data_IF_632594855331
#
_entry.id   IF_632594855331
#
_cell.length_a   1.000
_cell.length_b   1.000
_cell.length_c   1.000
_cell.angle_alpha   90.00
_cell.angle_beta   90.00
_cell.angle_gamma   90.00
#
_symmetry.space_group_name_H-M   'P 1'
#
loop_
_entity.id
_entity.type
_entity.pdbx_description
1 polymer ?
#
# COMPACT_ATOMS: atom_id res chain seq x y z
N UNK A 1 -6.59 -6.89 -12.01
CA UNK A 1 -7.66 -5.81 -11.76
C UNK A 1 -8.10 -5.20 -10.74
N UNK A 2 -7.14 -5.11 -9.69
CA UNK A 2 -7.29 -4.69 -8.19
C UNK A 2 -6.11 -3.28 -7.81
N UNK A 3 -6.08 -2.35 -8.87
CA UNK A 3 -4.99 -0.93 -8.79
C UNK A 3 -5.63 0.24 -8.66
N UNK A 4 -6.16 0.22 -8.46
CA UNK A 4 -6.82 1.57 -8.40
C UNK A 4 -7.23 2.38 -7.37
N UNK A 5 -7.90 1.14 -5.99
CA UNK A 5 -7.97 1.53 -4.98
C UNK A 5 -6.94 2.15 -4.15
N UNK A 6 -6.40 2.84 -3.94
CA UNK A 6 -4.99 3.17 -3.38
C UNK A 6 -5.16 3.34 -1.97
N UNK A 7 -4.89 2.30 -1.52
CA UNK A 7 -5.48 1.65 0.06
C UNK A 7 -4.70 2.55 1.02
N UNK A 8 -3.45 3.20 0.45
CA UNK A 8 -2.95 4.02 1.32
C UNK A 8 -4.17 5.55 1.22
N UNK A 9 -4.60 6.13 0.52
CA UNK A 9 -5.36 7.55 0.30
C UNK A 9 -6.85 7.09 1.46
N UNK A 10 -7.06 5.57 1.36
CA UNK A 10 -8.08 5.36 2.00
C UNK A 10 -8.17 5.11 3.86
N UNK A 11 -6.72 4.51 4.05
CA UNK A 11 -6.43 4.66 5.32
C UNK A 11 -6.13 6.14 5.69
N UNK A 12 -5.37 6.77 5.23
CA UNK A 12 -5.15 8.09 5.18
C UNK A 12 -6.60 9.21 5.79
N UNK A 13 -8.01 8.88 4.91
CA UNK A 13 -9.41 9.28 4.88
C UNK A 13 -9.83 8.71 6.37
N UNK A 14 -9.56 7.30 6.31
CA UNK A 14 -9.98 7.18 7.67
C UNK A 14 -9.23 7.38 8.94
N UNK A 15 -7.94 7.75 9.02
CA UNK A 15 -7.39 8.85 10.00
C UNK A 15 -8.20 10.11 10.08
N UNK A 16 -8.65 10.85 8.67
CA UNK A 16 -9.13 11.84 8.88
C UNK A 16 -10.49 11.78 9.72
N UNK A 17 -11.17 11.33 9.33
CA UNK A 17 -12.71 10.87 9.91
C UNK A 17 -12.53 10.44 11.46
N UNK A 18 -11.07 9.83 11.46
CA UNK A 18 -10.94 9.71 13.07
C UNK A 18 -10.52 10.53 13.95
N UNK A 19 -9.65 11.81 13.76
CA UNK A 19 -9.76 13.20 14.12
C UNK A 19 -10.68 13.97 14.12
N UNK A 20 -12.11 13.32 13.25
CA UNK A 20 -12.70 14.70 13.45
C UNK A 20 -13.75 13.98 14.75
N UNK A 21 -13.67 12.57 15.27
CA UNK A 21 -14.31 11.93 16.10
C UNK A 21 -15.35 11.14 15.78
N UNK A 22 -15.37 10.96 14.49
CA UNK A 22 -16.25 9.89 13.73
C UNK A 22 -16.07 9.07 14.01
N UNK A 23 -14.89 8.10 14.12
CA UNK A 23 -14.16 6.98 14.21
C UNK A 23 -13.43 7.09 15.49
N UNK A 24 -13.46 5.80 16.09
CA UNK A 24 -12.38 5.29 16.97
C UNK A 24 -10.71 5.40 16.44
N UNK A 25 -9.35 5.77 16.20
CA UNK A 25 -8.25 5.42 15.96
C UNK A 25 -7.83 4.30 16.41
N UNK A 26 -8.26 3.70 18.08
CA UNK A 26 -7.59 2.46 18.26
C UNK A 26 -8.84 1.54 17.46
N UNK A 27 -9.75 1.20 17.42
CA UNK A 27 -10.99 0.66 16.65
C UNK A 27 -10.35 0.12 15.51
N UNK A 28 -10.06 1.28 14.85
CA UNK A 28 -9.82 1.54 13.35
C UNK A 28 -8.48 0.84 12.83
N UNK A 29 -7.34 0.70 13.65
CA UNK A 29 -6.45 0.30 13.66
C UNK A 29 -6.00 -1.23 13.57
N UNK A 30 -7.00 -1.54 15.28
CA UNK A 30 -7.76 -2.75 15.89
C UNK A 30 -8.01 -4.16 14.12
N UNK A 31 -8.95 -2.82 13.87
CA UNK A 31 -9.65 -3.80 12.10
C UNK A 31 -9.03 -4.10 11.35
N UNK A 32 -8.02 -2.81 10.68
CA UNK A 32 -7.88 -2.46 9.68
C UNK A 32 -6.14 -3.51 10.14
N UNK A 33 -5.55 -3.31 10.74
CA UNK A 33 -4.06 -4.47 10.61
C UNK A 33 -4.62 -6.01 10.73
N UNK A 34 -5.19 -6.48 11.27
CA UNK A 34 -5.42 -7.83 10.91
C UNK A 34 -5.69 -8.06 9.77
N UNK A 35 -6.89 -7.26 8.94
CA UNK A 35 -7.32 -7.23 7.45
C UNK A 35 -6.39 -7.11 6.69
N UNK A 36 -5.49 -6.76 6.78
CA UNK A 36 -4.06 -6.27 6.03
C UNK A 36 -3.09 -7.47 5.90
N UNK A 37 -2.85 -7.81 7.73
CA UNK A 37 -2.31 -9.08 7.10
C UNK A 37 -2.32 -10.57 6.89
N UNK A 38 -3.88 -10.59 7.23
CA UNK A 38 -4.64 -11.50 6.25
C UNK A 38 -4.75 -11.51 4.83
N UNK A 39 -4.73 -10.48 4.25
CA UNK A 39 -4.59 -10.35 2.93
C UNK A 39 -3.46 -10.67 2.30
N UNK A 40 -2.13 -10.08 2.95
CA UNK A 40 -0.96 -10.47 2.54
C UNK A 40 -0.60 -11.96 2.97
N UNK A 41 -1.40 -12.37 3.93
CA UNK A 41 -1.13 -14.22 3.95
C UNK A 41 -1.64 -14.84 2.78
N UNK A 42 -3.13 -14.34 2.57
CA UNK A 42 -3.48 -15.11 1.40
C UNK A 42 -2.70 -14.82 0.45
N UNK A 43 -2.61 -14.01 -0.26
CA UNK A 43 -1.68 -13.66 -1.50
C UNK A 43 0.10 -14.47 -1.47
N UNK A 44 0.14 -14.87 -0.09
CA UNK A 44 1.60 -15.50 0.09
C UNK A 44 1.11 -16.57 -0.22
N UNK A 45 -0.13 -17.35 0.52
CA UNK A 45 -0.61 -19.11 0.10
C UNK A 45 -0.84 -18.94 -1.62
N UNK A 46 -1.36 -18.02 -2.22
CA UNK A 46 -1.49 -17.84 -3.71
C UNK A 46 -0.30 -18.21 -4.02
N UNK A 47 1.20 -17.48 -4.09
CA UNK A 47 2.05 -17.66 -4.49
C UNK A 47 2.76 -18.86 -4.26
N UNK A 48 3.06 -19.64 -3.00
CA UNK A 48 3.49 -20.58 -2.43
C UNK A 48 2.77 -21.83 -3.62
N UNK A 49 1.50 -21.73 -3.74
CA UNK A 49 0.62 -22.55 -4.25
C UNK A 49 0.93 -22.37 -6.41
N UNK A 50 1.29 -21.27 -6.62
CA UNK A 50 1.10 -21.62 -7.87
C UNK A 50 3.06 -21.29 -8.20
N UNK A 51 3.35 -21.18 -7.45
CA UNK A 51 5.20 -21.20 -7.71
C UNK A 51 5.45 -22.52 -8.34
N UNK A 52 4.95 -23.64 -8.07
CA UNK A 52 5.72 -24.98 -8.03
C UNK A 52 4.86 -24.94 -10.04
N UNK A 53 3.98 -24.34 -10.27
CA UNK A 53 3.41 -24.91 -11.66
C UNK A 53 3.97 -23.73 -12.24
N UNK A 54 4.90 -22.51 -12.05
CA UNK A 54 5.34 -21.91 -13.13
C UNK A 54 7.02 -22.09 -12.66
N UNK A 55 7.42 -23.29 -12.03
CA UNK A 55 8.54 -23.35 -12.43
C UNK A 55 9.19 -25.00 -13.42
N UNK A 56 7.47 -25.41 -13.49
CA UNK A 56 7.30 -26.61 -14.62
C UNK A 56 6.54 -25.86 -16.15
N UNK A 57 6.97 -24.71 -16.27
CA UNK A 57 6.95 -23.81 -17.67
C UNK A 57 7.73 -23.16 -17.96
N UNK A 58 9.39 -23.43 -18.19
CA UNK A 58 10.65 -23.05 -18.27
C UNK A 58 10.45 -21.51 -19.32
N UNK A 59 9.47 -22.01 -20.24
CA UNK A 59 9.33 -21.17 -21.77
C UNK A 59 7.99 -19.70 -21.50
N UNK A 60 7.69 -19.52 -20.23
CA UNK A 60 6.65 -18.24 -20.18
C UNK A 60 7.04 -16.94 -20.57
N UNK A 61 6.75 -16.40 -21.71
CA UNK A 61 6.94 -15.41 -22.05
C UNK A 61 6.81 -13.97 -21.15
N UNK A 62 6.04 -14.52 -20.00
CA UNK A 62 5.64 -13.68 -18.46
C UNK A 62 6.70 -14.02 -17.18
N UNK A 63 6.79 -15.14 -17.56
CA UNK A 63 7.60 -15.82 -15.83
C UNK A 63 9.33 -15.86 -16.34
N UNK A 64 10.31 -15.50 -15.81
CA UNK A 64 11.45 -16.47 -15.98
C UNK A 64 12.16 -16.86 -15.04
N UNK A 65 12.31 -18.54 -14.94
CA UNK A 65 12.70 -19.05 -13.40
C UNK A 65 14.28 -17.87 -12.55
N UNK A 66 14.82 -17.88 -13.55
CA UNK A 66 16.09 -16.83 -13.35
C UNK A 66 15.63 -15.22 -12.62
N UNK A 67 14.63 -14.86 -12.59
CA UNK A 67 13.89 -13.84 -11.43
C UNK A 67 13.43 -14.27 -10.27
N UNK A 68 12.84 -15.68 -10.61
CA UNK A 68 12.51 -15.98 -8.89
C UNK A 68 13.85 -16.45 -8.26
N UNK A 69 14.49 -16.89 -8.66
CA UNK A 69 15.68 -17.76 -8.18
C UNK A 69 16.45 -16.18 -7.35
N UNK A 70 16.50 -15.41 -8.41
CA UNK A 70 16.97 -13.66 -8.13
C UNK A 70 15.98 -13.37 -6.68
N UNK A 71 15.06 -13.16 -6.62
CA UNK A 71 13.93 -13.09 -5.71
C UNK A 71 14.19 -13.61 -4.53
N UNK A 72 14.48 -15.34 -4.59
CA UNK A 72 15.05 -15.89 -3.77
C UNK A 72 16.47 -15.21 -2.73
N UNK A 73 17.00 -15.05 -3.62
CA UNK A 73 18.67 -14.44 -2.90
C UNK A 73 18.44 -13.56 -2.32
N UNK A 74 17.54 -12.58 -3.01
CA UNK A 74 17.72 -11.07 -2.47
C UNK A 74 16.25 -11.26 -1.42
N UNK A 75 15.68 -11.99 -0.67
CA UNK A 75 15.02 -12.46 0.76
C UNK A 75 16.02 -13.05 1.72
N UNK A 76 16.85 -14.00 0.79
CA UNK A 76 18.32 -14.28 2.05
C UNK A 76 19.35 -13.13 2.23
N UNK A 77 19.31 -12.62 1.11
CA UNK A 77 20.64 -11.24 1.82
C UNK A 77 19.47 -10.78 2.46
N UNK A 78 18.86 -9.83 2.13
CA UNK A 78 18.10 -8.83 2.71
C UNK A 78 16.77 -9.09 3.81
N UNK A 79 16.52 -10.66 4.05
CA UNK A 79 15.75 -11.10 4.84
C UNK A 79 14.16 -10.47 5.12
N UNK A 80 13.61 -10.85 5.63
CA UNK A 80 12.26 -10.38 5.49
C UNK A 80 12.08 -8.43 5.76
N UNK A 81 13.56 -7.87 5.80
CA UNK A 81 12.92 -6.52 6.54
C UNK A 81 12.55 -5.56 5.14
N UNK A 82 12.92 -6.41 3.64
CA UNK A 82 12.00 -6.45 2.44
C UNK A 82 10.77 -6.04 2.40
N UNK A 83 9.93 -7.06 3.26
CA UNK A 83 8.81 -7.13 2.94
C UNK A 83 8.24 -5.85 3.70
N UNK A 84 8.62 -5.54 4.79
CA UNK A 84 8.07 -4.16 5.83
C UNK A 84 8.38 -3.24 4.81
N UNK A 85 9.67 -2.54 4.16
CA UNK A 85 10.25 -1.68 3.46
C UNK A 85 9.12 -1.34 2.19
N UNK A 86 8.89 -3.12 1.36
CA UNK A 86 7.51 -2.57 0.41
C UNK A 86 6.50 -1.96 0.37
N UNK A 87 5.75 -2.30 1.54
CA UNK A 87 4.65 -1.70 2.22
C UNK A 87 4.56 -0.42 1.87
N UNK A 88 5.85 0.32 1.97
CA UNK A 88 5.08 1.95 1.39
C UNK A 88 5.87 2.46 0.42
N UNK A 89 6.02 1.10 -0.55
CA UNK A 89 6.53 1.52 -1.86
C UNK A 89 4.98 0.84 -2.71
N UNK A 90 4.25 1.81 -3.33
CA UNK A 90 3.13 1.82 -3.75
C UNK A 90 2.43 0.36 -4.62
N UNK A 91 3.28 0.44 -5.69
CA UNK A 91 3.56 -0.78 -6.84
C UNK A 91 3.97 -2.02 -5.94
N UNK A 92 4.85 -1.78 -5.18
CA UNK A 92 5.69 -2.96 -4.71
C UNK A 92 5.07 -3.74 -4.01
N UNK A 93 4.56 -3.39 -3.23
CA UNK A 93 3.49 -4.10 -1.77
C UNK A 93 2.75 -5.06 -2.52
N UNK A 94 2.20 -4.52 -3.57
CA UNK A 94 1.12 -5.88 -4.46
C UNK A 94 1.78 -7.33 -4.40
N UNK A 95 2.96 -7.27 -4.87
CA UNK A 95 3.81 -7.89 -5.54
C UNK A 95 4.57 -9.13 -4.74
N UNK A 96 5.06 -8.14 -3.33
CA UNK A 96 5.84 -8.87 -2.61
C UNK A 96 5.45 -10.20 -1.47
N UNK A 97 4.18 -10.17 -1.26
CA UNK A 97 3.28 -11.19 -0.51
C UNK A 97 3.44 -12.56 -1.65
N UNK A 98 3.57 -12.53 -2.79
CA UNK A 98 3.17 -13.68 -4.01
C UNK A 98 4.57 -13.67 -4.07
N UNK A 99 5.35 -13.05 -4.61
CA UNK A 99 6.43 -13.51 -4.55
C UNK A 99 7.49 -13.96 -3.44
N UNK A 100 7.30 -13.67 -2.58
CA UNK A 100 8.05 -14.11 -1.21
C UNK A 100 7.33 -15.31 -1.44
N UNK A 101 5.68 -15.79 -1.59
CA UNK A 101 5.16 -17.34 -1.43
C UNK A 101 5.94 -18.27 -2.70
N UNK A 102 6.15 -17.34 -3.89
CA UNK A 102 6.77 -18.06 -4.99
C UNK A 102 8.26 -18.64 -5.20
N UNK A 103 8.97 -17.92 -3.76
CA UNK A 103 10.26 -17.49 -3.72
C UNK A 103 10.48 -19.02 -2.76
N UNK A 104 9.38 -19.29 -2.18
CA UNK A 104 9.21 -20.39 -1.34
C UNK A 104 10.47 -19.77 0.08
N UNK A 105 9.68 -18.42 0.68
CA UNK A 105 10.34 -17.66 1.53
C UNK A 105 9.79 -19.13 2.84
N UNK A 106 10.27 -19.43 3.69
CA UNK A 106 9.92 -20.06 5.36
C UNK A 106 8.60 -19.24 5.79
N UNK A 107 7.39 -19.07 6.13
CA UNK A 107 6.18 -18.74 6.18
C UNK A 107 6.12 -18.03 7.59
N UNK A 108 6.64 -18.54 8.66
CA UNK A 108 7.20 -18.14 9.85
C UNK A 108 8.04 -16.69 9.63
N UNK A 109 8.95 -16.65 9.09
CA UNK A 109 9.33 -15.61 8.63
C UNK A 109 9.06 -14.44 7.77
N UNK A 110 8.38 -15.04 6.85
CA UNK A 110 7.32 -14.18 6.27
C UNK A 110 6.13 -13.61 6.73
N UNK A 111 5.14 -14.50 7.88
CA UNK A 111 4.72 -14.36 8.84
C UNK A 111 4.87 -13.21 10.01
N UNK A 112 5.99 -12.94 10.58
CA UNK A 112 6.79 -12.10 11.62
C UNK A 112 6.59 -10.42 10.66
N UNK A 113 7.57 -10.62 10.15
CA UNK A 113 8.00 -9.52 9.41
C UNK A 113 6.56 -8.68 8.87
N UNK A 114 5.61 -9.78 8.33
CA UNK A 114 4.20 -9.04 7.90
C UNK A 114 3.63 -8.66 9.29
N UNK A 115 3.57 -9.24 10.32
CA UNK A 115 2.79 -8.77 10.87
C UNK A 115 3.31 -6.98 11.74
N UNK A 116 4.87 -7.04 11.53
CA UNK A 116 5.61 -6.03 11.88
C UNK A 116 5.11 -4.41 10.76
N UNK A 117 5.37 -4.88 9.51
CA UNK A 117 4.81 -4.55 8.41
C UNK A 117 3.54 -3.93 8.25
N UNK A 118 2.84 -4.62 8.66
CA UNK A 118 1.45 -4.32 8.58
C UNK A 118 0.76 -3.53 9.34
N UNK A 119 1.76 -3.41 10.75
CA UNK A 119 0.83 -2.72 12.36
C UNK A 119 1.63 -1.24 11.94
N UNK A 120 2.86 -1.46 11.33
CA UNK A 120 3.63 -0.14 11.39
C UNK A 120 2.89 0.73 10.13
N UNK A 121 2.73 0.02 8.94
CA UNK A 121 1.71 0.82 7.59
C UNK A 121 0.54 1.14 7.49
N UNK A 122 0.14 0.24 8.78
CA UNK A 122 -1.18 0.48 8.63
C UNK A 122 -1.51 1.75 9.85
N UNK A 123 -0.84 1.65 10.58
CA UNK A 123 -0.72 2.62 11.84
C UNK A 123 0.11 3.96 11.61
N UNK A 124 0.95 3.92 10.85
CA UNK A 124 1.60 4.88 10.18
C UNK A 124 0.79 5.90 9.17
N UNK A 125 -0.23 5.43 7.95
CA UNK A 125 -1.10 6.17 7.59
C UNK A 125 -2.35 6.61 8.52
N UNK A 126 -3.12 5.72 8.96
CA UNK A 126 -3.87 6.40 9.57
C UNK A 126 -3.46 7.62 10.67
N UNK A 127 -2.18 7.32 11.26
CA UNK A 127 -2.05 8.31 12.33
C UNK A 127 -1.37 9.66 11.33
N UNK A 128 -0.79 9.65 9.84
CA UNK A 128 -0.67 10.26 9.46
C UNK A 128 -1.84 11.33 8.91
N UNK A 129 -3.09 10.11 8.76
CA UNK A 129 -4.42 11.39 8.26
C UNK A 129 -4.68 11.96 9.50
N UNK A 130 -5.26 11.47 10.66
CA UNK A 130 -5.23 11.55 12.21
C UNK A 130 -4.58 13.28 12.34
N UNK A 131 -3.38 13.23 12.13
CA UNK A 131 -2.30 14.74 12.67
C UNK A 131 -2.53 15.63 11.00
N UNK A 132 -2.69 15.04 9.81
CA UNK A 132 -2.90 15.74 8.96
C UNK A 132 -3.96 17.33 9.21
N UNK A 133 -5.03 16.82 9.57
CA UNK A 133 -5.83 17.73 10.03
C UNK A 133 -5.67 19.26 10.48
N UNK A 134 -5.11 19.00 11.66
CA UNK A 134 -4.26 20.50 12.41
C UNK A 134 -3.22 21.00 11.43
N UNK A 135 -2.47 20.34 10.82
CA UNK A 135 -1.36 20.53 10.02
C UNK A 135 -1.92 21.26 8.44
N UNK A 136 -2.96 20.58 7.93
CA UNK A 136 -3.78 21.12 7.21
C UNK A 136 -4.39 22.35 7.42
N UNK A 137 -5.38 22.78 8.41
CA UNK A 137 -5.81 23.93 8.84
C UNK A 137 -5.18 24.92 9.16
N UNK A 138 -3.77 24.58 9.80
CA UNK A 138 -2.67 25.66 9.55
C UNK A 138 -1.86 26.45 8.91
N UNK A 139 -2.00 25.25 7.54
CA UNK A 139 -1.19 25.94 6.79
C UNK A 139 -2.13 26.75 5.59
N UNK A 140 -3.51 26.05 5.14
CA UNK A 140 -4.63 26.85 5.05
C UNK A 140 -4.99 28.26 5.50
N UNK A 141 -4.73 28.26 6.67
CA UNK A 141 -4.88 29.79 7.75
C UNK A 141 -3.90 30.53 7.14
N UNK A 142 -2.66 30.23 7.17
CA UNK A 142 -1.59 30.98 7.02
C UNK A 142 -1.56 31.36 5.57
N UNK A 143 -1.43 30.39 4.79
CA UNK A 143 -1.42 31.07 3.56
C UNK A 143 -2.60 31.22 2.72
N UNK A 144 -3.85 31.51 2.87
CA UNK A 144 -5.14 31.42 2.18
C UNK A 144 -5.80 32.50 2.56
N UNK A 145 -5.43 32.74 4.22
CA UNK A 145 -6.01 33.78 4.92
C UNK A 145 -7.29 33.56 4.79
N UNK A 146 -8.08 32.33 4.59
CA UNK A 146 -9.27 32.18 5.09
C UNK A 146 -9.46 31.55 6.33
N UNK A 147 -10.02 32.27 7.44
CA UNK A 147 -10.75 31.87 8.62
C UNK A 147 -11.76 30.86 8.83
N UNK A 148 -12.44 30.55 7.60
CA UNK A 148 -13.42 30.08 7.62
C UNK A 148 -13.20 28.37 7.06
N UNK A 149 -12.39 28.05 6.72
CA UNK A 149 -11.95 26.69 6.46
C UNK A 149 -11.57 25.93 7.20
N UNK A 150 -12.66 25.22 8.23
CA UNK A 150 -12.40 24.43 8.79
C UNK A 150 -12.78 22.85 7.90
N UNK A 151 -11.41 22.06 7.65
CA UNK A 151 -11.78 20.48 7.28
C UNK A 151 -12.93 20.03 7.68
N UNK A 152 -13.34 19.68 9.05
CA UNK A 152 -14.87 19.18 9.23
C UNK A 152 -16.35 19.67 8.09
N UNK A 153 -15.79 21.42 7.49
CA UNK A 153 -17.27 21.49 6.62
C UNK A 153 -16.86 21.17 5.61
N UNK A 154 -15.90 20.88 4.92
CA UNK A 154 -15.00 20.77 3.89
C UNK A 154 -14.52 19.34 3.39
N UNK A 155 -14.69 18.17 4.44
CA UNK A 155 -14.43 16.93 4.11
C UNK A 155 -14.16 16.39 2.95
N UNK A 156 -15.30 17.15 1.93
CA UNK A 156 -15.38 16.11 0.59
C UNK A 156 -14.28 16.69 -0.23
N UNK A 157 -13.93 17.97 -0.21
CA UNK A 157 -13.21 18.79 -0.85
C UNK A 157 -11.50 18.47 -0.68
N UNK A 158 -11.13 17.96 0.55
CA UNK A 158 -10.03 17.35 0.97
C UNK A 158 -9.28 16.38 0.06
N UNK A 159 -10.25 14.88 0.58
CA UNK A 159 -10.95 13.52 -0.18
C UNK A 159 -10.71 13.75 -1.43
N UNK A 160 -11.41 14.99 -2.20
CA UNK A 160 -11.02 14.68 -3.81
C UNK A 160 -9.88 15.18 -3.83
N UNK A 161 -9.79 16.08 -3.45
CA UNK A 161 -7.68 16.54 -3.36
C UNK A 161 -6.94 15.20 -3.36
N UNK A 162 -6.91 14.64 -2.07
CA UNK A 162 -6.49 13.41 -2.14
C UNK A 162 -6.44 12.45 -2.89
N UNK A 163 -7.58 11.95 -3.45
CA UNK A 163 -7.91 11.10 -4.08
C UNK A 163 -7.16 11.48 -5.80
N UNK A 164 -7.61 12.70 -6.10
CA UNK A 164 -7.14 13.61 -6.93
C UNK A 164 -5.35 13.09 -7.38
N UNK A 165 -4.56 13.66 -6.25
CA UNK A 165 -3.32 14.13 -6.46
C UNK A 165 -2.54 12.58 -6.01
N UNK A 166 -3.18 11.01 -5.61
CA UNK A 166 -3.41 10.22 -5.83
C UNK A 166 -3.15 9.27 -7.03
N UNK A 167 -4.07 9.43 -7.97
CA UNK A 167 -4.74 8.92 -8.74
C UNK A 167 -3.95 9.64 -10.22
N UNK A 168 -3.42 10.93 -10.09
CA UNK A 168 -2.42 11.27 -11.21
C UNK A 168 -0.96 11.13 -11.60
N UNK A 169 -0.75 10.67 -11.00
CA UNK A 169 1.03 10.62 -11.07
C UNK A 169 0.54 8.97 -12.43
N UNK A 170 -0.28 8.10 -11.50
CA UNK A 170 -0.58 7.24 -12.87
C UNK A 170 -1.58 7.08 -14.38
N UNK A 171 -2.80 8.09 -13.95
CA UNK A 171 -2.98 8.55 -15.22
C UNK A 171 -1.97 9.45 -16.66
N UNK A 172 -0.99 10.32 -15.45
CA UNK A 172 0.27 10.65 -16.38
C UNK A 172 1.03 9.47 -17.07
N UNK A 173 1.35 8.48 -16.15
CA UNK A 173 2.13 7.56 -17.09
C UNK A 173 1.22 6.60 -17.93
N UNK A 174 0.02 6.31 -17.74
CA UNK A 174 -0.92 5.79 -18.59
C UNK A 174 -1.29 6.70 -20.01
N UNK A 175 -1.28 8.22 -20.11
CA UNK A 175 -1.31 8.88 -20.92
C UNK A 175 0.36 8.90 -21.93
N UNK A 176 1.49 8.80 -20.79
CA UNK A 176 2.40 8.86 -21.68
C UNK A 176 2.96 7.51 -22.66
N UNK A 177 2.52 6.54 -21.57
CA UNK A 177 2.56 4.64 -22.18
C UNK A 177 1.81 4.72 -23.38
N UNK A 178 0.31 5.24 -23.61
CA UNK A 178 -0.59 5.04 -24.85
C UNK A 178 -0.01 6.12 -25.52
N UNK A 179 0.55 7.32 -25.29
CA UNK A 179 1.30 8.07 -26.79
C UNK A 179 2.70 7.03 -27.28
N UNK A 180 3.03 6.47 -26.28
CA UNK A 180 4.23 5.82 -26.93
C UNK A 180 3.87 4.49 -27.91
N UNK A 181 2.46 4.04 -27.26
CA UNK A 181 2.44 2.85 -28.61
C UNK A 181 1.99 3.37 -29.48
N UNK A 182 1.03 4.45 -29.89
CA UNK A 182 0.67 5.25 -30.53
C UNK A 182 1.71 6.06 -31.83
N UNK A 183 3.07 5.81 -31.14
CA UNK A 183 3.67 6.56 -32.41
C UNK A 183 4.81 5.09 -32.55
#
# INVERSE_FOLDING_TARGET
MIFFLPGDSLLIIAGIYAAKGDLDLLALNALLIPMAILGDALSYTIGKRIGPMIFSRPKSRFFNPAHVQAAHEFYERHGGKAIIIARFMPLVRTFVPVVAGVAKMGYRKFAAFNVIGGAAWVASMTVTGYFLVPVVNGLVRQWAGYETFTVEKHIEKVIIIVVFFSILPGLIEWLKARRRAAA
#
